data_IF_029091517410
#
_entry.id   IF_029091517410
#
_cell.length_a   1.000
_cell.length_b   1.000
_cell.length_c   1.000
_cell.angle_alpha   90.00
_cell.angle_beta   90.00
_cell.angle_gamma   90.00
#
_symmetry.space_group_name_H-M   'P 1'
#
loop_
_entity.id
_entity.type
_entity.pdbx_description
1 polymer ?
#
# COMPACT_ATOMS: atom_id res chain seq x y z
N UNK A 1 -20.94 -4.04 1.82
CA UNK A 1 -20.77 -5.59 2.24
C UNK A 1 -19.54 -4.66 3.39
N UNK A 2 -19.64 -5.47 4.53
CA UNK A 2 -18.54 -4.95 5.70
C UNK A 2 -16.85 -5.03 5.24
N UNK A 3 -16.03 -4.03 5.56
CA UNK A 3 -14.68 -5.07 4.86
C UNK A 3 -14.69 -5.93 6.02
N UNK A 4 -13.72 -6.81 5.45
CA UNK A 4 -12.84 -7.83 6.19
C UNK A 4 -11.83 -7.49 7.09
N UNK A 5 -11.44 -7.74 7.98
CA UNK A 5 -9.95 -7.70 9.32
C UNK A 5 -8.74 -7.12 8.14
N UNK A 6 -8.19 -8.19 6.98
CA UNK A 6 -7.11 -8.54 6.18
C UNK A 6 -7.32 -6.69 5.53
N UNK A 7 -8.78 -6.43 4.66
CA UNK A 7 -8.80 -5.12 4.60
C UNK A 7 -8.52 -4.02 5.05
N UNK A 8 -8.85 -3.83 6.30
CA UNK A 8 -8.92 -2.79 7.05
C UNK A 8 -7.41 -2.64 7.07
N UNK A 9 -7.07 -4.16 7.79
CA UNK A 9 -5.18 -3.83 7.55
C UNK A 9 -4.60 -3.33 6.19
N UNK A 10 -4.54 -3.72 5.01
CA UNK A 10 -4.06 -3.09 4.21
C UNK A 10 -4.17 -1.52 3.91
N UNK A 11 -5.65 -1.30 4.33
CA UNK A 11 -5.92 0.29 4.44
C UNK A 11 -5.41 1.06 5.27
N UNK A 12 -5.28 0.42 6.54
CA UNK A 12 -4.31 0.96 7.79
C UNK A 12 -2.48 1.34 7.05
N UNK A 13 -2.17 -0.01 6.60
CA UNK A 13 -0.84 0.08 6.01
C UNK A 13 -0.77 1.28 4.99
N UNK A 14 -1.75 1.65 4.04
CA UNK A 14 -1.77 2.26 3.16
C UNK A 14 -1.93 3.68 3.75
N UNK A 15 -2.69 3.97 5.32
CA UNK A 15 -2.86 5.78 5.30
C UNK A 15 -1.17 5.62 5.84
N UNK A 16 -0.71 4.62 6.51
CA UNK A 16 0.30 4.94 7.51
C UNK A 16 1.70 5.25 6.88
N UNK A 17 1.94 4.43 5.50
CA UNK A 17 2.74 4.78 4.46
C UNK A 17 2.99 6.47 4.11
N UNK A 18 1.27 6.65 3.38
CA UNK A 18 0.85 7.79 3.23
C UNK A 18 1.76 9.10 4.27
N UNK A 19 0.97 8.75 5.68
CA UNK A 19 1.67 9.65 6.65
C UNK A 19 2.93 9.68 6.68
N UNK A 20 3.72 8.69 6.36
CA UNK A 20 5.22 8.29 6.60
C UNK A 20 6.03 9.15 5.07
N UNK A 21 4.86 9.33 4.39
CA UNK A 21 5.58 9.87 2.67
C UNK A 21 5.28 11.24 2.78
N UNK A 22 4.46 12.00 4.10
CA UNK A 22 3.80 13.47 3.66
C UNK A 22 4.59 14.15 4.96
N UNK A 23 4.41 13.68 6.06
CA UNK A 23 5.00 14.00 7.13
C UNK A 23 6.15 13.71 7.91
N UNK A 24 6.72 13.11 7.29
CA UNK A 24 8.48 11.83 7.85
C UNK A 24 7.54 11.28 9.02
N UNK A 25 6.42 10.96 9.41
CA UNK A 25 5.90 10.30 10.55
C UNK A 25 7.22 9.48 11.00
N UNK A 26 7.54 8.66 12.31
CA UNK A 26 8.23 8.06 12.80
C UNK A 26 7.73 6.75 12.78
N UNK A 27 8.49 5.42 12.93
CA UNK A 27 7.66 4.42 12.93
C UNK A 27 6.95 3.82 14.02
N UNK A 28 7.25 4.78 15.35
CA UNK A 28 6.48 4.94 16.42
C UNK A 28 5.18 5.38 16.56
N UNK A 29 5.12 6.51 16.12
CA UNK A 29 3.79 7.20 15.78
C UNK A 29 2.97 6.41 14.77
N UNK A 30 3.84 5.57 13.70
CA UNK A 30 2.51 5.01 12.64
C UNK A 30 2.35 3.51 13.79
N UNK A 31 3.04 2.95 14.73
CA UNK A 31 2.57 1.66 15.40
C UNK A 31 1.33 2.62 15.96
N UNK A 32 1.57 3.18 16.66
CA UNK A 32 0.47 3.81 17.61
C UNK A 32 -0.87 4.35 16.46
N UNK A 33 -0.75 4.57 15.52
CA UNK A 33 -1.75 5.05 14.93
C UNK A 33 -2.61 3.71 14.19
N UNK A 34 -1.91 2.43 14.44
CA UNK A 34 -2.42 1.40 13.64
C UNK A 34 -3.03 0.49 15.41
N UNK A 35 -2.21 0.76 16.19
CA UNK A 35 -2.93 0.27 17.71
C UNK A 35 -3.82 0.74 18.57
N UNK A 36 -4.42 2.24 17.94
CA UNK A 36 -5.52 2.88 18.07
C UNK A 36 -6.27 2.60 17.60
N UNK A 37 -6.71 1.64 16.46
CA UNK A 37 -7.62 1.00 15.62
C UNK A 37 -8.28 -0.47 16.34
N UNK A 38 -9.10 -0.02 17.32
CA UNK A 38 -9.90 -1.53 18.20
C UNK A 38 -10.01 -2.57 16.87
N UNK A 39 -11.02 -2.30 15.70
CA UNK A 39 -11.07 -3.60 14.59
C UNK A 39 -9.78 -4.27 14.67
N UNK A 40 -8.44 -3.80 14.25
CA UNK A 40 -7.02 -4.26 14.44
C UNK A 40 -7.00 -5.13 15.56
N UNK A 41 -7.02 -4.52 16.95
CA UNK A 41 -7.34 -5.01 18.19
C UNK A 41 -7.14 -6.71 18.29
N UNK A 42 -9.08 -7.16 17.88
CA UNK A 42 -9.28 -8.26 18.00
C UNK A 42 -8.50 -9.06 17.01
N UNK A 43 -8.29 -8.55 15.95
CA UNK A 43 -7.84 -9.36 14.93
C UNK A 43 -5.99 -9.63 14.83
N UNK A 44 -4.99 -10.15 15.82
CA UNK A 44 -3.81 -9.69 16.12
C UNK A 44 -2.86 -10.16 15.15
N UNK A 45 -3.60 -11.46 14.57
CA UNK A 45 -2.68 -11.53 13.21
C UNK A 45 -3.16 -10.49 11.82
N UNK A 46 -3.77 -9.58 12.28
CA UNK A 46 -3.91 -8.89 10.56
C UNK A 46 -3.71 -7.10 11.45
N UNK A 47 -3.61 -6.99 12.75
CA UNK A 47 -2.24 -6.43 13.51
C UNK A 47 -0.78 -6.50 12.77
N UNK A 48 -0.40 -7.72 13.21
CA UNK A 48 0.70 -8.15 12.65
C UNK A 48 0.84 -8.03 11.33
N UNK A 49 0.08 -8.42 10.62
CA UNK A 49 0.01 -8.40 9.05
C UNK A 49 0.37 -6.67 8.85
N UNK A 50 -0.55 -5.49 9.11
CA UNK A 50 -0.42 -3.88 8.86
C UNK A 50 0.96 -3.96 9.32
N UNK A 51 1.89 -3.87 10.54
CA UNK A 51 2.81 -3.77 10.71
C UNK A 51 4.10 -4.51 9.81
N UNK A 52 3.66 -5.94 9.59
CA UNK A 52 4.81 -6.16 8.49
C UNK A 52 4.83 -5.41 6.70
N UNK A 53 3.75 -5.26 6.81
CA UNK A 53 3.54 -3.95 5.41
C UNK A 53 3.91 -3.05 5.59
N UNK A 54 3.97 -2.09 6.26
CA UNK A 54 4.37 -0.57 6.77
C UNK A 54 6.40 -1.06 7.08
N UNK A 55 6.62 -1.93 7.96
CA UNK A 55 7.75 -1.79 7.98
C UNK A 55 8.64 -2.16 6.83
N UNK A 56 8.12 -3.80 6.19
CA UNK A 56 8.56 -4.05 4.73
C UNK A 56 8.65 -3.27 4.19
N UNK A 57 7.53 -1.98 3.50
CA UNK A 57 8.13 -1.07 2.74
C UNK A 57 8.50 -0.06 3.06
N UNK A 58 8.84 0.11 4.18
CA UNK A 58 10.17 1.50 4.93
C UNK A 58 11.10 0.81 4.64
N UNK A 59 11.72 -0.52 4.77
CA UNK A 59 12.93 -1.17 4.34
C UNK A 59 13.30 -1.22 2.85
N UNK A 60 12.32 -1.50 2.04
CA UNK A 60 12.60 -1.42 0.77
C UNK A 60 11.99 -1.00 -0.56
N UNK A 61 11.53 0.79 -0.06
CA UNK A 61 11.19 1.07 -0.66
C UNK A 61 12.22 1.74 -2.10
N UNK A 62 13.27 2.20 -1.85
CA UNK A 62 13.91 1.99 -3.21
C UNK A 62 14.35 1.34 -4.00
N UNK A 63 14.27 -0.01 -3.34
CA UNK A 63 14.13 -1.06 -4.31
C UNK A 63 12.43 -1.18 -5.13
N UNK A 64 11.57 -0.99 -4.47
CA UNK A 64 10.24 -1.09 -5.04
C UNK A 64 10.03 0.37 -5.87
N UNK A 65 10.32 1.72 -5.18
CA UNK A 65 10.29 2.75 -7.02
C UNK A 65 11.44 2.63 -7.96
N UNK A 66 12.54 1.78 -8.20
CA UNK A 66 13.35 1.45 -8.81
C UNK A 66 12.28 0.67 -9.81
N UNK A 67 11.42 -0.51 -9.63
CA UNK A 67 10.78 -1.69 -9.89
C UNK A 67 10.03 -0.74 -10.64
N UNK A 68 9.11 0.16 -9.95
CA UNK A 68 7.60 0.65 -10.09
C UNK A 68 8.12 1.31 -11.40
N UNK A 69 9.47 2.19 -11.32
CA UNK A 69 9.46 3.29 -12.83
C UNK A 69 10.04 2.53 -13.75
N UNK A 70 10.30 1.20 -13.84
CA UNK A 70 10.43 -0.38 -15.00
C UNK A 70 9.10 -0.66 -15.70
N UNK A 71 7.54 0.12 -14.71
CA UNK A 71 6.66 -0.44 -15.12
C UNK A 71 5.58 0.81 -15.45
N UNK A 72 6.03 1.93 -15.50
CA UNK A 72 5.63 3.27 -15.59
C UNK A 72 5.85 3.20 -17.23
N UNK A 73 4.41 4.40 -17.57
CA UNK A 73 4.77 4.35 -18.83
C UNK A 73 5.82 5.93 -19.76
N UNK A 74 6.16 5.75 -20.49
CA UNK A 74 7.30 6.76 -21.21
C UNK A 74 6.85 8.10 -20.89
N UNK A 75 7.61 8.43 -19.82
CA UNK A 75 7.82 10.35 -19.33
C UNK A 75 7.07 10.12 -17.89
N UNK A 76 6.51 8.96 -17.77
CA UNK A 76 5.75 9.42 -16.30
C UNK A 76 7.40 8.94 -15.03
N UNK A 77 7.35 9.12 -13.99
CA UNK A 77 8.47 8.99 -13.23
C UNK A 77 7.26 8.56 -11.56
N UNK A 78 7.94 8.03 -10.55
CA UNK A 78 7.19 7.58 -9.41
C UNK A 78 7.11 8.63 -8.67
N UNK A 79 7.95 9.24 -8.34
CA UNK A 79 8.61 10.29 -7.99
C UNK A 79 7.29 11.34 -8.07
N UNK A 80 6.50 11.07 -9.47
CA UNK A 80 5.80 12.57 -10.27
C UNK A 80 4.71 12.23 -9.33
N UNK A 81 3.98 11.01 -9.53
CA UNK A 81 2.74 10.28 -8.76
C UNK A 81 2.35 11.27 -7.61
N UNK A 82 1.08 11.58 -7.16
CA UNK A 82 0.37 11.91 -5.65
C UNK A 82 0.79 10.99 -4.41
N UNK A 83 1.35 11.80 -3.44
CA UNK A 83 1.69 10.85 -2.28
C UNK A 83 0.73 9.26 -2.17
N UNK A 84 -0.81 9.61 -2.15
CA UNK A 84 -1.62 8.59 -2.05
C UNK A 84 -1.64 7.28 -3.03
N UNK A 85 -1.24 7.28 -4.29
CA UNK A 85 -0.85 7.16 -5.64
C UNK A 85 0.57 6.13 -5.06
N UNK A 86 0.64 6.64 -4.28
CA UNK A 86 2.49 5.88 -4.27
C UNK A 86 1.86 5.16 -3.18
N UNK A 87 1.87 5.54 -1.95
CA UNK A 87 1.42 4.34 -0.89
C UNK A 87 0.59 3.43 -1.14
N UNK A 88 -0.78 3.42 -2.02
CA UNK A 88 -0.87 2.19 -2.71
C UNK A 88 0.00 1.76 -3.70
N UNK A 89 1.03 1.79 -4.18
CA UNK A 89 1.66 1.20 -5.49
C UNK A 89 2.92 0.43 -4.61
N UNK A 90 3.14 1.20 -3.04
CA UNK A 90 4.49 0.96 -2.60
C UNK A 90 3.98 -0.89 -1.63
N UNK A 91 2.78 -0.18 -1.03
CA UNK A 91 2.18 -1.09 -0.02
C UNK A 91 2.03 -2.48 -1.33
N UNK A 92 0.96 -2.25 -2.31
CA UNK A 92 0.62 -3.72 -3.33
C UNK A 92 1.83 -3.96 -4.12
N UNK A 93 3.09 -3.35 -4.04
CA UNK A 93 4.10 -4.25 -4.39
C UNK A 93 4.96 -4.85 -3.42
N UNK A 94 4.49 -4.35 -2.30
CA UNK A 94 5.56 -5.36 -1.40
C UNK A 94 4.86 -6.46 -1.19
N UNK A 95 3.21 -6.53 -0.84
CA UNK A 95 2.78 -7.90 -1.05
C UNK A 95 3.07 -8.39 -2.04
N UNK A 96 3.01 -7.82 -2.93
CA UNK A 96 3.16 -8.85 -4.93
C UNK A 96 4.71 -9.47 -4.60
N UNK A 97 5.87 -8.95 -3.77
CA UNK A 97 6.74 -9.58 -3.80
C UNK A 97 7.23 -10.12 -2.95
N UNK A 98 6.60 -10.25 -1.75
CA UNK A 98 6.89 -10.69 -0.32
C UNK A 98 6.17 -11.37 0.46
N UNK A 99 4.61 -11.84 -0.30
CA UNK A 99 3.69 -12.87 -0.57
C UNK A 99 3.55 -14.11 -0.94
N UNK A 100 2.94 -14.78 -0.47
CA UNK A 100 2.47 -15.98 -1.20
C UNK A 100 0.91 -15.67 -1.76
N UNK A 101 0.14 -14.46 -1.67
CA UNK A 101 -0.91 -14.30 -2.12
C UNK A 101 -1.06 -14.14 -3.59
N UNK A 102 -2.06 -14.70 -4.16
CA UNK A 102 -2.50 -14.72 -5.92
C UNK A 102 -2.68 -12.95 -5.97
N UNK A 103 -1.75 -12.71 -7.31
CA UNK A 103 -1.22 -11.54 -7.92
C UNK A 103 -2.59 -10.51 -8.00
N UNK A 104 -3.95 -11.41 -8.32
CA UNK A 104 -5.31 -10.56 -8.79
C UNK A 104 -6.04 -10.38 -7.40
N UNK A 105 -5.75 -11.07 -6.71
CA UNK A 105 -6.11 -10.26 -4.79
C UNK A 105 -5.58 -9.00 -4.55
N UNK A 106 -4.01 -8.67 -4.53
CA UNK A 106 -3.65 -8.13 -4.39
C UNK A 106 -3.81 -6.80 -5.35
N UNK A 107 -3.95 -7.27 -6.88
CA UNK A 107 -4.64 -5.56 -7.84
C UNK A 107 -5.74 -5.64 -6.78
N UNK A 108 -7.09 -6.48 -6.97
CA UNK A 108 -7.94 -6.24 -6.30
C UNK A 108 -8.35 -5.37 -5.18
N UNK A 109 -7.46 -5.69 -4.41
CA UNK A 109 -7.44 -4.52 -3.05
C UNK A 109 -6.79 -3.26 -3.40
N UNK A 110 -5.72 -3.03 -3.77
CA UNK A 110 -4.72 -1.90 -4.50
C UNK A 110 -6.39 -0.97 -5.38
N UNK A 111 -6.68 -1.71 -6.14
CA UNK A 111 -7.92 -1.23 -6.78
C UNK A 111 -9.12 -0.57 -6.18
N UNK A 112 -9.46 -0.91 -5.10
CA UNK A 112 -10.50 -0.79 -3.54
C UNK A 112 -10.09 0.55 -3.10
N UNK A 113 -8.68 0.42 -2.62
CA UNK A 113 -8.12 1.63 -1.93
C UNK A 113 -8.02 2.95 -2.97
N UNK A 114 -7.93 2.67 -4.13
CA UNK A 114 -7.55 3.65 -4.99
C UNK A 114 -8.63 4.23 -5.40
N UNK A 115 -10.08 3.99 -5.69
CA UNK A 115 -11.66 4.15 -5.52
C UNK A 115 -11.83 4.78 -4.55
N UNK A 116 -11.22 4.84 -3.68
CA UNK A 116 -11.90 5.33 -1.81
C UNK A 116 -11.13 6.47 -1.92
N UNK A 117 -9.72 6.81 -2.03
CA UNK A 117 -8.79 7.50 -1.83
C UNK A 117 -7.99 8.42 -2.87
N UNK A 118 -8.06 8.25 -4.01
CA UNK A 118 -7.49 9.06 -5.34
C UNK A 118 -8.55 9.52 -6.48
N UNK A 119 -8.26 10.28 -7.39
CA UNK A 119 -9.16 10.60 -8.61
C UNK A 119 -9.87 9.37 -9.58
N UNK A 120 -10.94 9.42 -9.80
CA UNK A 120 -11.54 8.51 -10.86
C UNK A 120 -10.96 7.76 -12.04
N UNK A 121 -9.54 8.23 -12.24
CA UNK A 121 -8.82 7.57 -13.60
C UNK A 121 -7.47 6.75 -12.61
N UNK A 122 -7.07 7.23 -11.42
CA UNK A 122 -6.21 6.26 -10.75
C UNK A 122 -6.29 4.88 -10.55
N UNK A 123 -7.26 4.46 -10.60
CA UNK A 123 -7.51 3.03 -10.20
C UNK A 123 -7.38 2.38 -11.44
N UNK A 124 -7.52 2.94 -12.47
CA UNK A 124 -7.41 2.26 -13.81
C UNK A 124 -6.12 2.45 -13.98
N UNK A 125 -5.14 3.32 -13.92
CA UNK A 125 -3.77 3.65 -13.84
C UNK A 125 -2.94 2.37 -12.80
N UNK A 126 -3.09 2.46 -11.41
CA UNK A 126 -2.63 1.54 -10.26
C UNK A 126 -2.78 0.29 -10.84
N UNK A 127 -3.79 -0.63 -11.44
CA UNK A 127 -4.19 -1.78 -12.00
C UNK A 127 -3.38 -1.92 -13.04
N UNK A 128 -3.20 -1.29 -14.11
CA UNK A 128 -2.50 -1.64 -15.35
C UNK A 128 -0.41 -1.46 -14.54
N UNK A 129 -0.34 -0.53 -13.67
CA UNK A 129 0.74 -0.67 -13.65
C UNK A 129 1.20 -1.88 -12.69
N UNK A 130 0.25 -2.36 -11.73
CA UNK A 130 0.62 -3.24 -10.79
C UNK A 130 0.86 -5.06 -11.49
N UNK A 131 -0.57 -5.24 -12.72
CA UNK A 131 -0.29 -5.71 -13.55
C UNK A 131 0.60 -6.16 -14.22
N UNK A 132 1.92 -5.37 -14.65
CA UNK A 132 2.54 -5.24 -15.33
C UNK A 132 4.23 -5.51 -14.45
N UNK A 133 3.82 -5.79 -13.10
CA UNK A 133 4.71 -6.66 -12.43
C UNK A 133 5.05 -8.07 -12.47
N UNK A 134 5.98 -8.58 -12.83
CA UNK A 134 6.16 -9.63 -12.65
C UNK A 134 6.48 -11.09 -11.55
#
# INVERSE_FOLDING_TARGET
>A
MEKTIRQIAREKAVIAVYQWLTVDASKEELKEYVHADEALLEGRSAEQFCYWLIDTVMENKSSYETLLNTKLKKGWSFDRLNKMEQAILLVATCELLESELDKSIVINEAVINAKEYCDEDSYKFINGVLTAIE
#
